data_IF_482896594793
#
_entry.id   IF_482896594793
#
_cell.length_a   1.000
_cell.length_b   1.000
_cell.length_c   1.000
_cell.angle_alpha   90.00
_cell.angle_beta   90.00
_cell.angle_gamma   90.00
#
_symmetry.space_group_name_H-M   'P 1'
#
loop_
_entity.id
_entity.type
_entity.pdbx_description
1 polymer ?
#
# COMPACT_ATOMS: atom_id res chain seq x y z
N UNK A 1 55.22 52.35 -9.77
CA UNK A 1 54.99 51.27 -8.48
C UNK A 1 54.31 50.10 -8.86
N UNK A 2 54.92 48.82 -8.72
CA UNK A 2 54.93 47.80 -9.22
C UNK A 2 53.73 47.07 -9.27
N UNK A 3 52.73 46.38 -10.09
CA UNK A 3 51.84 46.16 -10.21
C UNK A 3 51.94 44.31 -9.66
N UNK A 4 53.08 43.59 -9.91
CA UNK A 4 53.48 42.53 -9.51
C UNK A 4 53.47 41.88 -8.09
N UNK A 5 53.12 42.98 -7.17
CA UNK A 5 53.12 42.67 -5.70
C UNK A 5 51.50 41.73 -5.16
N UNK A 6 50.82 42.03 -6.50
CA UNK A 6 49.04 41.36 -5.87
C UNK A 6 49.24 40.11 -6.19
N UNK A 7 50.07 39.27 -7.41
CA UNK A 7 49.82 38.21 -7.75
C UNK A 7 50.56 36.61 -7.12
N UNK A 8 51.67 37.39 -5.85
CA UNK A 8 51.60 36.64 -5.32
C UNK A 8 51.71 36.41 -3.47
N UNK A 9 50.50 37.46 -2.89
CA UNK A 9 50.35 37.17 -1.77
C UNK A 9 49.59 35.91 -1.10
N UNK A 10 50.10 34.78 -1.05
CA UNK A 10 49.90 33.77 -0.74
C UNK A 10 49.40 33.87 0.93
N UNK A 11 48.31 35.06 1.71
CA UNK A 11 48.35 34.76 2.51
C UNK A 11 46.54 35.39 2.40
N UNK A 12 46.45 35.62 1.58
CA UNK A 12 44.82 35.22 1.24
C UNK A 12 44.15 33.99 0.99
N UNK A 13 44.52 33.12 0.85
CA UNK A 13 44.78 31.71 0.80
C UNK A 13 44.13 30.90 2.05
N UNK A 14 44.12 31.39 2.91
CA UNK A 14 44.16 30.13 4.10
C UNK A 14 42.66 30.36 4.56
N UNK A 15 42.15 31.35 4.37
CA UNK A 15 40.56 31.75 4.76
C UNK A 15 39.98 31.65 3.71
N UNK A 16 40.11 31.62 2.38
CA UNK A 16 39.47 31.03 1.21
C UNK A 16 39.49 29.27 1.00
N UNK A 17 40.45 28.63 1.52
CA UNK A 17 40.58 26.93 1.60
C UNK A 17 40.11 26.69 2.22
N UNK A 18 40.21 27.42 3.83
CA UNK A 18 38.97 26.51 5.27
C UNK A 18 37.84 27.17 4.79
N UNK A 19 37.44 28.18 4.08
CA UNK A 19 35.47 28.53 3.66
C UNK A 19 35.42 27.08 2.35
N UNK A 20 36.03 26.78 1.53
CA UNK A 20 35.62 25.74 0.87
C UNK A 20 35.69 24.99 1.43
N UNK A 21 36.86 24.79 2.33
CA UNK A 21 36.84 22.88 3.16
C UNK A 21 35.70 22.78 4.27
N UNK A 22 35.22 23.70 4.60
CA UNK A 22 34.07 23.86 5.30
C UNK A 22 32.86 23.72 4.71
N UNK A 23 32.59 24.79 3.29
CA UNK A 23 31.10 24.27 2.01
C UNK A 23 31.44 22.88 1.77
N UNK A 24 32.63 22.58 1.70
CA UNK A 24 32.86 20.96 0.99
C UNK A 24 32.28 19.95 1.86
N UNK A 25 32.74 19.97 2.64
CA UNK A 25 31.97 18.77 3.92
C UNK A 25 30.64 19.28 4.06
N UNK A 26 30.16 20.27 4.50
CA UNK A 26 28.78 20.77 4.76
C UNK A 26 27.63 19.90 3.53
N UNK A 27 28.45 20.23 2.56
CA UNK A 27 27.80 20.24 1.11
C UNK A 27 27.74 18.39 0.92
N UNK A 28 28.64 17.56 1.32
CA UNK A 28 28.73 16.73 1.14
C UNK A 28 27.75 15.66 2.49
N UNK A 29 27.86 16.23 3.48
CA UNK A 29 26.82 15.87 4.58
C UNK A 29 25.22 16.00 4.66
N UNK A 30 25.35 17.00 3.58
CA UNK A 30 23.61 17.32 3.15
C UNK A 30 23.29 16.50 2.33
N UNK A 31 23.81 16.42 1.24
CA UNK A 31 24.24 15.60 0.06
C UNK A 31 23.99 13.87 0.96
N UNK A 32 24.33 13.37 1.90
CA UNK A 32 24.37 12.16 1.94
C UNK A 32 23.18 12.23 3.07
N UNK A 33 22.76 13.19 3.84
CA UNK A 33 21.28 13.27 4.58
C UNK A 33 20.48 13.43 3.68
N UNK A 34 20.28 14.05 2.57
CA UNK A 34 19.20 14.14 1.30
C UNK A 34 18.86 12.16 0.73
N UNK A 35 19.99 11.80 0.41
CA UNK A 35 20.07 10.60 0.05
C UNK A 35 19.46 9.39 0.75
N UNK A 36 20.05 9.61 1.95
CA UNK A 36 19.57 8.42 3.09
C UNK A 36 17.63 8.75 3.75
N UNK A 37 17.62 9.87 3.48
CA UNK A 37 16.52 10.32 4.21
C UNK A 37 15.45 9.98 2.81
N UNK A 38 15.74 10.28 1.60
CA UNK A 38 14.72 9.85 0.84
C UNK A 38 14.66 8.65 0.91
N UNK A 39 15.21 7.51 0.56
CA UNK A 39 15.38 6.19 0.91
C UNK A 39 14.57 5.70 2.48
N UNK A 40 14.43 6.54 3.27
CA UNK A 40 13.95 6.35 4.18
C UNK A 40 12.42 6.48 3.98
N UNK A 41 11.95 7.79 3.54
CA UNK A 41 10.62 7.33 3.37
C UNK A 41 9.99 7.11 1.99
N UNK A 42 10.39 6.42 1.27
CA UNK A 42 10.27 5.34 0.11
C UNK A 42 9.95 4.32 0.76
N UNK A 43 10.73 4.01 1.89
CA UNK A 43 10.45 2.52 2.65
C UNK A 43 9.30 2.76 3.37
N UNK A 44 9.15 3.98 3.81
CA UNK A 44 8.03 3.98 4.67
C UNK A 44 6.17 3.86 4.00
N UNK A 45 6.61 4.73 2.97
CA UNK A 45 5.83 4.77 1.87
C UNK A 45 4.99 3.07 1.47
N UNK A 46 5.95 2.33 1.17
CA UNK A 46 5.79 0.97 0.97
C UNK A 46 4.98 0.34 2.04
N UNK A 47 5.78 0.59 3.04
CA UNK A 47 4.81 -0.13 3.87
C UNK A 47 3.64 0.34 4.92
N UNK A 48 3.48 1.51 4.34
CA UNK A 48 2.08 2.17 4.54
C UNK A 48 1.12 1.35 3.27
N UNK A 49 2.11 1.65 2.26
CA UNK A 49 0.67 0.92 1.22
C UNK A 49 0.57 -0.63 1.06
N UNK A 50 1.47 -1.35 2.04
CA UNK A 50 1.18 -2.69 2.06
C UNK A 50 -0.20 -3.12 3.46
N UNK A 51 -0.24 -2.04 4.35
CA UNK A 51 -0.39 -2.45 5.69
C UNK A 51 -2.00 -1.47 5.17
N UNK A 52 -2.62 -0.61 4.38
CA UNK A 52 -3.17 -0.39 3.54
C UNK A 52 -3.99 -1.60 2.96
N UNK A 53 -3.14 -2.20 1.99
CA UNK A 53 -4.29 -3.12 1.19
C UNK A 53 -4.34 -4.28 2.24
N UNK A 54 -3.40 -4.62 3.01
CA UNK A 54 -3.71 -6.04 3.97
C UNK A 54 -4.91 -5.38 5.12
N UNK A 55 -5.30 -4.18 5.26
CA UNK A 55 -6.78 -3.73 5.70
C UNK A 55 -7.79 -4.22 5.38
N UNK A 56 -7.61 -3.69 4.21
CA UNK A 56 -8.87 -4.19 2.84
C UNK A 56 -9.24 -4.78 2.94
N UNK A 57 -8.14 -5.83 2.66
CA UNK A 57 -8.52 -7.68 2.31
C UNK A 57 -8.81 -8.15 4.14
N UNK A 58 -8.39 -7.62 4.57
CA UNK A 58 -8.71 -7.98 6.40
C UNK A 58 -10.83 -7.47 6.95
N UNK A 59 -10.48 -6.40 6.11
CA UNK A 59 -12.08 -6.01 6.06
C UNK A 59 -13.31 -6.72 5.04
N UNK A 60 -12.46 -7.16 3.96
CA UNK A 60 -13.25 -8.04 3.13
C UNK A 60 -13.44 -9.68 3.76
N UNK A 61 -12.52 -9.92 4.20
CA UNK A 61 -12.35 -11.04 5.10
C UNK A 61 -13.57 -11.06 6.71
N UNK A 62 -13.19 -10.36 7.39
CA UNK A 62 -14.35 -10.25 7.87
C UNK A 62 -15.71 -9.67 7.82
N UNK A 63 -16.15 -9.21 6.74
CA UNK A 63 -17.02 -8.94 6.26
C UNK A 63 -18.46 -10.36 5.58
N UNK A 64 -17.10 -11.42 5.08
CA UNK A 64 -17.79 -12.82 4.41
C UNK A 64 -18.04 -13.58 5.47
N UNK A 65 -16.64 -13.23 6.87
CA UNK A 65 -16.96 -14.12 7.54
C UNK A 65 -18.23 -14.13 8.98
N UNK A 66 -18.50 -12.58 8.65
CA UNK A 66 -19.84 -11.91 9.18
C UNK A 66 -20.98 -12.61 8.52
N UNK A 67 -20.99 -12.76 7.41
CA UNK A 67 -22.11 -13.38 6.20
C UNK A 67 -22.15 -14.69 6.33
N UNK A 68 -21.31 -15.01 6.98
CA UNK A 68 -21.19 -17.05 7.11
C UNK A 68 -21.76 -17.31 8.17
N UNK A 69 -21.93 -16.26 9.15
CA UNK A 69 -22.07 -16.19 10.89
C UNK A 69 -23.77 -16.23 10.51
N UNK A 70 -24.34 -15.27 9.42
CA UNK A 70 -25.95 -15.75 9.79
C UNK A 70 -26.13 -16.48 8.53
N UNK A 71 -27.11 -17.72 9.07
CA UNK A 71 -27.39 -18.66 8.71
C UNK A 71 -27.93 -18.56 7.43
N UNK A 72 -27.54 -18.92 6.44
CA UNK A 72 -27.72 -18.12 4.94
C UNK A 72 -28.55 -19.60 4.29
N UNK A 73 -28.39 -20.47 4.89
CA UNK A 73 -29.63 -21.55 4.47
C UNK A 73 -30.89 -21.59 4.67
N UNK A 74 -31.47 -21.01 5.99
CA UNK A 74 -32.49 -20.40 6.40
C UNK A 74 -33.22 -19.42 5.73
N UNK A 75 -32.48 -18.52 4.81
CA UNK A 75 -33.13 -17.25 4.64
C UNK A 75 -33.26 -16.84 3.20
N UNK A 76 -34.42 -16.91 2.80
CA UNK A 76 -35.71 -16.61 1.83
C UNK A 76 -35.08 -15.51 1.07
N UNK A 77 -34.07 -14.86 1.10
CA UNK A 77 -33.77 -13.45 1.24
C UNK A 77 -32.68 -12.94 0.92
N UNK A 78 -31.37 -12.32 -0.37
CA UNK A 78 -30.58 -11.70 -0.36
C UNK A 78 -30.30 -10.60 1.02
N UNK A 79 -29.08 -11.30 1.65
CA UNK A 79 -28.52 -10.32 2.10
C UNK A 79 -27.48 -9.82 2.03
N UNK A 80 -27.05 -8.70 1.93
CA UNK A 80 -26.05 -8.18 1.55
C UNK A 80 -25.09 -7.24 2.29
N UNK A 81 -23.60 -7.25 2.71
CA UNK A 81 -23.18 -6.34 3.36
C UNK A 81 -22.35 -5.02 2.26
N UNK A 82 -22.83 -3.94 2.83
CA UNK A 82 -21.92 -2.87 1.74
C UNK A 82 -20.80 -2.25 2.43
N UNK A 83 -19.34 -2.29 2.72
CA UNK A 83 -19.03 -1.87 3.05
C UNK A 83 -18.46 -0.90 2.36
N UNK A 84 -17.56 0.23 2.90
CA UNK A 84 -16.99 1.44 2.23
C UNK A 84 -15.39 1.34 2.51
N UNK A 85 -14.81 0.89 1.34
CA UNK A 85 -13.25 0.45 1.34
C UNK A 85 -12.68 2.30 0.46
N UNK A 86 -11.54 1.70 0.85
CA UNK A 86 -10.54 3.06 -0.13
C UNK A 86 -10.88 2.98 -1.54
N UNK A 87 -10.83 4.12 -2.39
CA UNK A 87 -11.20 3.43 -3.77
C UNK A 87 -9.65 3.61 -4.21
N UNK A 88 -8.75 4.22 -3.71
CA UNK A 88 -7.44 4.41 -4.30
C UNK A 88 -6.28 4.18 -3.15
N UNK A 89 -5.60 3.15 -3.12
CA UNK A 89 -4.40 2.72 -2.15
C UNK A 89 -2.92 3.53 -2.80
N UNK A 90 -2.12 4.58 -2.06
CA UNK A 90 -1.18 5.15 -2.55
C UNK A 90 -1.55 5.40 -4.13
N UNK A 91 -2.46 6.18 -4.17
CA UNK A 91 -2.91 7.36 -5.48
C UNK A 91 -3.38 5.97 -6.78
N UNK A 92 -3.35 4.98 -6.78
CA UNK A 92 -3.24 3.67 -7.32
C UNK A 92 -5.22 2.85 -7.33
N UNK A 93 -5.27 2.33 -8.22
CA UNK A 93 -6.23 1.70 -7.94
C UNK A 93 -5.82 0.32 -7.85
N UNK A 94 -6.71 -0.62 -6.81
CA UNK A 94 -5.96 -2.03 -6.60
C UNK A 94 -7.43 -3.07 -7.19
N UNK A 95 -7.23 -4.10 -7.39
CA UNK A 95 -7.85 -5.33 -7.47
C UNK A 95 -8.36 -6.41 -6.12
N UNK A 96 -9.27 -7.09 -5.76
CA UNK A 96 -9.87 -7.63 -5.04
C UNK A 96 -9.83 -8.92 -5.67
N UNK A 97 -9.63 -10.09 -5.43
CA UNK A 97 -9.44 -11.63 -6.35
C UNK A 97 -9.63 -12.54 -4.65
N UNK A 98 -11.15 -12.58 -4.63
CA UNK A 98 -11.74 -13.76 -3.51
C UNK A 98 -11.31 -15.16 -4.04
N UNK A 99 -10.61 -16.25 -3.57
CA UNK A 99 -10.81 -17.56 -4.36
C UNK A 99 -11.27 -18.59 -2.98
N UNK A 100 -11.66 -19.49 -3.31
CA UNK A 100 -11.43 -20.58 -2.38
C UNK A 100 -10.11 -21.66 -2.51
N UNK A 101 -9.94 -21.65 -1.02
CA UNK A 101 -8.69 -22.85 -1.02
C UNK A 101 -8.90 -23.80 -0.75
N UNK A 102 -8.25 -25.08 -1.09
CA UNK A 102 -8.93 -26.15 -0.47
C UNK A 102 -9.14 -26.34 1.45
N UNK A 103 -8.25 -25.24 2.25
CA UNK A 103 -7.99 -25.41 3.31
C UNK A 103 -8.59 -24.14 4.30
N UNK A 104 -8.84 -22.99 3.16
CA UNK A 104 -8.89 -21.56 3.57
C UNK A 104 -9.03 -20.22 2.58
N UNK A 105 -10.46 -19.64 2.27
CA UNK A 105 -10.73 -18.80 1.48
C UNK A 105 -9.43 -17.62 1.46
N UNK A 106 -9.08 -17.25 0.67
CA UNK A 106 -8.04 -16.33 0.58
C UNK A 106 -8.87 -15.41 -0.45
N UNK A 107 -8.62 -13.90 0.11
CA UNK A 107 -8.27 -12.55 -0.29
C UNK A 107 -7.16 -12.37 -0.71
N UNK A 108 -7.11 -12.23 -1.91
CA UNK A 108 -6.23 -11.28 -2.82
C UNK A 108 -5.95 -9.95 -3.26
N UNK A 109 -5.23 -8.89 -1.99
CA UNK A 109 -5.29 -7.86 -2.92
C UNK A 109 -4.40 -7.04 -3.54
N UNK A 110 -4.59 -6.45 -4.81
CA UNK A 110 -3.18 -5.84 -5.66
C UNK A 110 -3.30 -5.01 -6.20
N UNK A 111 -2.29 -3.73 -5.86
CA UNK A 111 -2.43 -2.54 -6.59
C UNK A 111 -1.99 -2.48 -7.81
N UNK A 112 -2.91 -2.03 -8.78
CA UNK A 112 -2.74 -2.17 -10.07
C UNK A 112 -1.75 -1.36 -11.00
N UNK A 113 -1.05 -0.57 -10.21
CA UNK A 113 -0.18 0.29 -10.47
C UNK A 113 1.36 0.13 -9.86
N UNK A 114 1.40 -0.78 -8.75
CA UNK A 114 2.17 -1.06 -7.66
C UNK A 114 2.67 -2.61 -8.00
N UNK A 115 3.97 -2.90 -7.97
CA UNK A 115 4.10 -4.28 -7.50
C UNK A 115 4.03 -4.75 -6.11
N UNK A 116 2.88 -4.77 -5.45
CA UNK A 116 2.66 -4.76 -4.35
C UNK A 116 1.57 -5.53 -4.10
N UNK A 117 1.25 -6.39 -2.84
CA UNK A 117 0.10 -7.18 -2.87
C UNK A 117 -0.08 -7.62 -1.21
N UNK A 118 -1.34 -7.76 -1.26
CA UNK A 118 -1.40 -8.17 0.73
C UNK A 118 -2.42 -9.46 0.41
N UNK A 119 -2.30 -10.64 1.13
CA UNK A 119 -2.90 -11.75 1.05
C UNK A 119 -3.24 -12.50 2.24
N UNK A 120 -4.70 -12.57 2.76
CA UNK A 120 -5.73 -12.60 3.82
C UNK A 120 -6.42 -13.94 3.63
N UNK A 121 -6.38 -14.73 4.70
CA UNK A 121 -6.95 -16.14 4.58
C UNK A 121 -7.51 -16.36 5.89
N UNK A 122 -8.59 -17.06 5.65
CA UNK A 122 -9.95 -17.50 6.63
C UNK A 122 -10.66 -18.22 6.39
N UNK A 123 -10.97 -19.05 7.39
CA UNK A 123 -11.78 -20.52 7.44
C UNK A 123 -13.35 -19.78 7.39
N UNK A 124 -13.90 -20.57 6.73
CA UNK A 124 -15.17 -20.34 6.53
C UNK A 124 -16.15 -21.38 5.97
N UNK A 125 -17.66 -21.16 6.88
CA UNK A 125 -18.38 -22.84 6.28
C UNK A 125 -19.20 -22.63 5.52
N UNK A 126 -19.62 -21.63 4.87
CA UNK A 126 -20.37 -21.49 3.58
C UNK A 126 -19.02 -21.38 2.53
N UNK A 127 -19.40 -21.90 1.57
CA UNK A 127 -18.98 -21.83 0.54
C UNK A 127 -18.64 -20.78 -0.57
N UNK A 128 -17.26 -20.09 -0.88
CA UNK A 128 -17.17 -18.60 -1.55
C UNK A 128 -17.14 -19.39 -2.95
N UNK A 129 -17.39 -17.78 -4.22
CA UNK A 129 -17.61 -18.32 -5.00
C UNK A 129 -15.83 -17.19 -5.53
N UNK A 130 -15.07 -17.64 -6.81
CA UNK A 130 -14.46 -16.71 -6.83
C UNK A 130 -15.12 -16.17 -7.53
N UNK A 131 -14.15 -14.56 -7.26
CA UNK A 131 -14.82 -13.35 -7.62
C UNK A 131 -13.42 -12.17 -7.78
N UNK A 132 -13.37 -11.51 -8.83
CA UNK A 132 -12.63 -10.39 -8.95
C UNK A 132 -13.45 -9.42 -9.32
N UNK A 133 -13.37 -8.28 -8.50
CA UNK A 133 -13.44 -6.90 -8.33
C UNK A 133 -12.66 -5.82 -8.13
N UNK A 134 -12.50 -4.54 -9.63
CA UNK A 134 -11.92 -3.96 -9.19
C UNK A 134 -12.34 -2.51 -8.16
N UNK A 135 -11.41 -1.97 -6.89
CA UNK A 135 -11.68 -0.50 -6.40
C UNK A 135 -12.81 -0.09 -6.72
N UNK A 136 -13.69 0.82 -5.84
CA UNK A 136 -14.66 1.53 -5.75
C UNK A 136 -15.38 1.02 -4.56
N UNK A 137 -16.73 1.28 -4.57
CA UNK A 137 -17.96 0.52 -3.62
C UNK A 137 -17.93 -0.94 -3.72
N UNK A 138 -17.94 -1.45 -2.76
CA UNK A 138 -17.49 -2.92 -2.54
C UNK A 138 -18.92 -3.44 -1.64
N UNK A 139 -19.14 -4.82 -2.03
CA UNK A 139 -20.30 -5.02 -1.33
C UNK A 139 -19.68 -6.63 -1.38
N UNK A 140 -20.30 -7.64 -0.01
CA UNK A 140 -20.68 -8.71 0.00
C UNK A 140 -21.87 -9.29 0.18
N UNK A 141 -22.22 -10.03 -0.83
CA UNK A 141 -23.51 -10.89 -1.02
C UNK A 141 -24.04 -12.38 -0.99
N UNK A 142 -24.58 -12.50 -0.64
CA UNK A 142 -24.49 -14.44 -0.86
C UNK A 142 -25.79 -14.40 -2.69
N UNK A 143 -25.21 -15.40 -2.79
CA UNK A 143 -25.54 -15.67 -4.56
C UNK A 143 -26.44 -17.47 -3.99
N UNK A 144 -28.06 -17.20 -3.93
CA UNK A 144 -28.73 -18.11 -3.90
C UNK A 144 -28.46 -19.42 -4.98
N UNK A 145 -28.82 -18.83 -6.29
CA UNK A 145 -28.39 -19.48 -7.13
C UNK A 145 -26.87 -20.39 -7.33
N UNK A 146 -26.06 -19.91 -7.11
CA UNK A 146 -25.18 -20.44 -7.04
C UNK A 146 -24.38 -21.21 -5.21
N UNK A 147 -25.20 -21.20 -4.23
CA UNK A 147 -25.00 -21.49 -3.14
C UNK A 147 -23.56 -20.95 -2.52
N UNK A 148 -23.49 -19.97 -2.96
CA UNK A 148 -22.09 -19.32 -2.25
C UNK A 148 -21.86 -17.49 -1.90
N UNK A 149 -21.42 -17.35 -1.19
CA UNK A 149 -21.07 -15.90 -0.99
C UNK A 149 -19.89 -15.62 -1.80
N UNK A 150 -20.21 -13.86 -2.39
CA UNK A 150 -19.22 -13.16 -3.39
C UNK A 150 -19.01 -12.26 -2.81
N UNK A 151 -18.19 -11.60 -3.30
CA UNK A 151 -18.14 -10.03 -3.49
C UNK A 151 -18.06 -9.43 -4.94
N UNK A 152 -18.78 -8.42 -4.73
CA UNK A 152 -19.46 -7.72 -5.55
C UNK A 152 -19.33 -6.00 -6.14
N UNK A 153 -19.45 -5.53 -7.05
CA UNK A 153 -19.38 -4.09 -6.84
C UNK A 153 -20.68 -3.50 -6.22
N UNK A 154 -20.93 -2.69 -5.67
CA UNK A 154 -21.86 -2.15 -4.65
C UNK A 154 -22.74 -0.65 -5.76
#
# INVERSE_FOLDING_TARGET
>A
MNLARFLFDSRGVSPAVTQALTIGITSLLVTGLLIGGSQMVDSQRERVTEEALENVGDGIARDLIRLDAFDTDTLNSTVSFRAMYPERIADQSYNVEVSPDASRTRVYVNASGLNRYAVVRFENETNVCPSVVSSGPLAVSYNQTAGCMEVTRG
#
